data_IF_497163946344
#
_entry.id   IF_497163946344
#
_cell.length_a   1.000
_cell.length_b   1.000
_cell.length_c   1.000
_cell.angle_alpha   90.00
_cell.angle_beta   90.00
_cell.angle_gamma   90.00
#
_symmetry.space_group_name_H-M   'P 1'
#
loop_
_entity.id
_entity.type
_entity.pdbx_description
1 polymer ?
#
# COMPACT_ATOMS: atom_id res chain seq x y z
N UNK A 1 36.76 -25.88 5.57
CA UNK A 1 36.26 -24.38 6.33
C UNK A 1 36.42 -23.63 4.83
N UNK A 2 35.32 -23.25 4.40
CA UNK A 2 35.67 -22.51 3.01
C UNK A 2 33.94 -21.66 2.98
N UNK A 3 34.18 -20.39 3.06
CA UNK A 3 33.73 -19.58 3.39
C UNK A 3 31.99 -19.24 2.67
N UNK A 4 31.10 -18.67 3.32
CA UNK A 4 29.87 -18.49 3.50
C UNK A 4 30.17 -16.87 3.03
N UNK A 5 29.71 -17.21 1.38
CA UNK A 5 29.58 -15.93 0.70
C UNK A 5 28.32 -14.88 1.18
N UNK A 6 28.06 -14.08 2.23
CA UNK A 6 27.26 -12.88 2.44
C UNK A 6 27.60 -11.84 1.41
N UNK A 7 26.29 -12.83 0.08
CA UNK A 7 26.08 -11.59 -0.79
C UNK A 7 25.12 -10.67 -0.16
N UNK A 8 25.66 -9.10 -0.21
CA UNK A 8 25.02 -8.48 0.51
C UNK A 8 23.67 -7.82 -0.16
N UNK A 9 22.75 -8.07 1.22
CA UNK A 9 21.27 -7.87 0.95
C UNK A 9 21.11 -6.57 0.10
N UNK A 10 20.87 -6.71 -1.41
CA UNK A 10 20.17 -5.35 -1.93
C UNK A 10 19.46 -4.30 -1.26
N UNK A 11 20.02 -2.98 -1.31
CA UNK A 11 19.37 -1.71 -0.29
C UNK A 11 18.08 -1.15 -0.94
N UNK A 12 17.67 -1.86 -2.35
CA UNK A 12 16.95 -1.68 -2.80
C UNK A 12 15.49 -2.11 -2.27
N UNK A 13 14.65 -1.56 -1.89
CA UNK A 13 13.08 -2.12 -1.61
C UNK A 13 12.67 -3.15 -3.15
N UNK A 14 12.20 -4.47 -2.65
CA UNK A 14 11.64 -4.59 -3.39
C UNK A 14 10.42 -3.85 -4.26
N UNK A 15 10.32 -4.32 -5.70
CA UNK A 15 9.23 -3.61 -6.20
C UNK A 15 7.66 -3.53 -5.58
N UNK A 16 7.16 -4.95 -5.07
CA UNK A 16 6.09 -5.13 -4.26
C UNK A 16 5.78 -4.14 -2.58
N UNK A 17 7.23 -4.14 -2.26
CA UNK A 17 7.37 -3.06 -1.14
C UNK A 17 6.70 -1.94 -1.66
N UNK A 18 7.61 -1.12 -2.60
CA UNK A 18 7.20 0.23 -2.84
C UNK A 18 5.55 0.42 -3.17
N UNK A 19 5.26 -0.41 -4.22
CA UNK A 19 3.94 -0.34 -4.48
C UNK A 19 2.88 -0.63 -2.78
N UNK A 20 2.97 -1.77 -2.34
CA UNK A 20 2.10 -1.74 -0.98
C UNK A 20 2.24 -0.61 -0.31
N UNK A 21 3.49 0.06 0.06
CA UNK A 21 3.22 1.14 0.50
C UNK A 21 2.64 2.54 -0.17
N UNK A 22 3.10 2.38 -1.03
CA UNK A 22 2.16 3.65 -2.07
C UNK A 22 0.89 3.72 -2.22
N UNK A 23 0.39 2.26 -2.67
CA UNK A 23 -1.32 1.97 -2.32
C UNK A 23 -1.80 2.50 -0.82
N UNK A 24 -1.06 1.41 0.26
CA UNK A 24 -1.28 2.26 1.59
C UNK A 24 -1.79 3.68 2.15
N UNK A 25 -0.45 3.93 1.21
CA UNK A 25 -0.20 5.92 1.92
C UNK A 25 -1.68 6.40 1.13
N UNK A 26 -1.65 6.23 -0.15
CA UNK A 26 -3.25 7.04 -1.06
C UNK A 26 -4.31 6.55 -0.08
N UNK A 27 -4.53 5.61 0.50
CA UNK A 27 -5.97 5.14 0.94
C UNK A 27 -5.65 5.82 2.27
N UNK A 28 -4.69 5.72 3.07
CA UNK A 28 -4.51 6.69 4.41
C UNK A 28 -4.36 7.96 4.39
N UNK A 29 -4.37 8.70 3.05
CA UNK A 29 -4.15 10.41 3.01
C UNK A 29 -5.48 10.62 2.82
N UNK A 30 -6.95 9.90 2.31
CA UNK A 30 -7.86 10.43 2.06
C UNK A 30 -8.47 10.44 3.56
N UNK A 31 -8.49 8.80 4.53
CA UNK A 31 -9.44 8.70 5.79
C UNK A 31 -8.52 9.59 6.46
N UNK A 32 -7.10 10.05 6.56
CA UNK A 32 -6.97 11.48 7.51
C UNK A 32 -7.66 12.55 7.10
N UNK A 33 -8.03 13.24 6.19
CA UNK A 33 -8.70 14.31 5.43
C UNK A 33 -10.73 14.02 5.57
N UNK A 34 -10.51 13.01 6.28
CA UNK A 34 -12.05 13.05 6.68
C UNK A 34 -12.92 12.01 5.46
N UNK A 35 -12.29 11.48 3.97
CA UNK A 35 -12.73 10.64 3.25
C UNK A 35 -13.56 9.47 3.35
N UNK A 36 -14.22 9.23 2.98
CA UNK A 36 -15.20 8.09 3.19
C UNK A 36 -14.40 6.93 2.53
N UNK A 37 -14.53 5.67 2.94
CA UNK A 37 -13.88 4.15 2.25
C UNK A 37 -13.80 4.36 0.97
N UNK A 38 -15.08 4.54 0.22
CA UNK A 38 -15.09 4.69 -1.59
C UNK A 38 -14.10 5.71 -2.20
N UNK A 39 -14.50 6.94 -1.67
CA UNK A 39 -12.76 7.31 -2.09
C UNK A 39 -11.66 7.50 -1.89
N UNK A 40 -11.26 6.79 -0.64
CA UNK A 40 -10.05 6.44 -0.48
C UNK A 40 -9.40 5.09 -1.06
N UNK A 41 -10.35 4.06 -0.99
CA UNK A 41 -10.46 3.06 -1.99
C UNK A 41 -9.67 3.31 -3.39
N UNK A 42 -10.72 4.50 -4.27
CA UNK A 42 -10.66 4.66 -5.67
C UNK A 42 -9.03 5.53 -5.70
N UNK A 43 -8.79 6.01 -4.86
CA UNK A 43 -6.99 6.80 -4.67
C UNK A 43 -5.83 5.67 -4.77
N UNK A 44 -6.37 4.25 -4.21
CA UNK A 44 -5.43 3.34 -3.84
C UNK A 44 -5.33 2.58 -5.22
N UNK A 45 -6.48 2.25 -5.36
CA UNK A 45 -6.72 1.64 -7.04
C UNK A 45 -6.49 2.49 -7.91
N UNK A 46 -6.02 3.83 -8.37
CA UNK A 46 -5.67 4.56 -8.97
C UNK A 46 -3.93 4.72 -8.94
N UNK A 47 -3.54 4.22 -7.90
CA UNK A 47 -1.99 4.31 -7.82
C UNK A 47 -0.98 2.70 -7.77
N UNK A 48 -2.55 1.42 -7.86
CA UNK A 48 -2.16 0.65 -8.65
C UNK A 48 -2.32 0.53 -9.88
N UNK A 49 -3.14 1.18 -10.78
CA UNK A 49 -3.10 1.23 -12.63
C UNK A 49 -1.74 2.40 -12.69
N UNK A 50 -1.54 2.94 -12.05
CA UNK A 50 0.07 3.66 -12.39
C UNK A 50 0.72 3.14 -12.24
N UNK A 51 1.12 2.39 -11.62
CA UNK A 51 2.21 1.75 -11.31
C UNK A 51 2.11 -0.30 -12.47
N UNK A 52 0.90 -0.34 -12.63
CA UNK A 52 1.03 -1.07 -13.21
C UNK A 52 -0.65 -0.84 -14.59
N UNK A 53 0.39 -0.54 -15.64
CA UNK A 53 -0.95 0.03 -16.57
C UNK A 53 -1.20 -1.01 -17.24
N UNK A 54 -0.83 -2.29 -17.40
CA UNK A 54 -1.48 -3.84 -18.11
C UNK A 54 -2.34 -4.14 -17.43
N UNK A 55 -3.00 -3.98 -15.88
CA UNK A 55 -3.76 -4.31 -15.12
C UNK A 55 -4.98 -3.78 -15.70
N UNK A 56 -6.07 -4.82 -15.64
CA UNK A 56 -7.41 -4.04 -15.82
C UNK A 56 -8.09 -3.63 -14.76
N UNK A 57 -8.55 -2.76 -14.33
CA UNK A 57 -9.65 -1.51 -13.54
C UNK A 57 -9.91 -2.86 -12.73
N UNK A 58 -10.79 -3.73 -12.77
CA UNK A 58 -10.81 -4.54 -11.57
C UNK A 58 -10.20 -6.06 -11.56
N UNK A 59 -8.65 -5.89 -11.75
CA UNK A 59 -7.79 -6.73 -11.25
C UNK A 59 -6.75 -5.87 -9.87
N UNK A 60 -6.62 -3.96 -10.30
CA UNK A 60 -6.18 -3.43 -9.90
C UNK A 60 -7.22 -3.12 -8.60
N UNK A 61 -8.62 -3.04 -8.47
CA UNK A 61 -9.40 -2.83 -7.48
C UNK A 61 -9.35 -4.05 -6.87
N UNK A 62 -9.28 -5.20 -6.76
CA UNK A 62 -8.74 -6.60 -5.72
C UNK A 62 -7.42 -6.66 -5.48
N UNK A 63 -6.38 -6.06 -6.04
CA UNK A 63 -5.25 -5.40 -5.56
C UNK A 63 -4.77 -4.64 -4.74
N UNK A 64 -6.01 -3.39 -4.48
CA UNK A 64 -5.49 -2.52 -3.66
C UNK A 64 -6.86 -3.06 -2.69
N UNK A 65 -7.56 -3.90 -2.70
CA UNK A 65 -8.01 -4.37 -1.52
C UNK A 65 -7.46 -5.10 -0.62
N UNK A 66 -6.33 -6.17 -1.60
CA UNK A 66 -5.70 -6.68 -0.41
C UNK A 66 -4.53 -6.51 0.33
N UNK A 67 -4.15 -5.21 -0.35
CA UNK A 67 -2.67 -4.03 0.37
C UNK A 67 -3.68 -3.59 0.91
N UNK A 68 -4.57 -2.71 1.01
CA UNK A 68 -5.42 -2.20 2.32
C UNK A 68 -5.32 -3.16 3.51
N UNK A 69 -5.93 -4.43 3.19
CA UNK A 69 -6.25 -5.22 4.30
C UNK A 69 -4.71 -5.82 4.74
N UNK A 70 -4.04 -5.94 3.76
CA UNK A 70 -2.42 -6.42 4.21
C UNK A 70 -2.11 -5.16 5.32
N UNK A 71 -1.69 -3.95 5.00
CA UNK A 71 -1.82 -2.61 6.12
C UNK A 71 -2.52 -2.76 7.12
N UNK A 72 -3.57 -2.98 7.03
CA UNK A 72 -4.92 -2.65 8.21
C UNK A 72 -4.51 -3.48 8.96
N UNK A 73 -4.36 -4.80 8.76
CA UNK A 73 -4.02 -5.68 9.55
C UNK A 73 -2.25 -5.98 10.66
N UNK A 74 -1.46 -5.87 9.49
CA UNK A 74 -0.21 -5.95 9.90
C UNK A 74 0.46 -4.79 10.67
N UNK A 75 0.00 -3.36 10.09
CA UNK A 75 0.65 -2.56 10.51
C UNK A 75 -0.55 -1.40 10.95
N UNK A 76 -1.31 -1.99 11.69
CA UNK A 76 -2.86 -1.23 12.19
C UNK A 76 -2.79 0.15 12.84
N UNK A 77 -1.52 0.02 14.07
CA UNK A 77 -1.60 1.05 14.48
C UNK A 77 -1.22 2.77 13.55
N UNK A 78 -0.04 2.06 12.82
CA UNK A 78 0.21 3.13 11.67
C UNK A 78 -0.59 3.92 10.89
N UNK A 79 -1.74 2.76 10.12
CA UNK A 79 -2.73 2.49 9.39
C UNK A 79 -3.84 3.27 9.34
N UNK A 80 -3.98 3.27 11.13
CA UNK A 80 -5.15 4.28 11.37
C UNK A 80 -4.54 5.69 12.29
N UNK A 81 -4.18 5.74 12.80
CA UNK A 81 -3.10 6.85 13.39
C UNK A 81 -3.69 8.25 12.39
N UNK A 82 -4.58 8.79 13.48
CA UNK A 82 -5.16 10.55 13.00
C UNK A 82 -5.91 10.02 11.72
N UNK A 83 -7.06 9.10 11.37
CA UNK A 83 -7.88 8.81 11.27
C UNK A 83 -9.34 9.27 12.04
N UNK A 84 -10.15 9.67 11.74
CA UNK A 84 -11.20 10.30 12.49
C UNK A 84 -10.72 10.93 13.96
N UNK A 85 -9.77 11.79 13.97
CA UNK A 85 -9.17 12.50 15.29
C UNK A 85 -9.46 14.35 14.76
N UNK A 86 -10.28 14.42 13.61
CA UNK A 86 -10.95 15.59 12.94
C UNK A 86 -12.39 15.94 12.95
N UNK A 87 -12.95 15.30 14.00
CA UNK A 87 -14.31 15.81 14.19
C UNK A 87 -14.23 16.26 15.41
#
# INVERSE_FOLDING_TARGET
>A
MTGSGITPASTRPEPDIEMRRAVALAYRTIRQQGGGDLPAWKAARAEVMRRKPEMTEWDAGKRAVQIISWAASEHTAWFWKNVGEGT
#
